data_IF_964203692140
#
_entry.id   IF_964203692140
#
_cell.length_a   1.000
_cell.length_b   1.000
_cell.length_c   1.000
_cell.angle_alpha   90.00
_cell.angle_beta   90.00
_cell.angle_gamma   90.00
#
_symmetry.space_group_name_H-M   'P 1'
#
loop_
_entity.id
_entity.type
_entity.pdbx_description
1 polymer ?
#
# COMPACT_ATOMS: atom_id res chain seq x y z
N UNK A 1 6.98 27.14 35.45
CA UNK A 1 8.30 27.38 34.16
C UNK A 1 8.03 27.03 33.21
N UNK A 2 8.24 27.60 32.37
CA UNK A 2 8.08 27.61 30.68
C UNK A 2 9.63 26.84 30.39
N UNK A 3 9.63 24.97 29.78
CA UNK A 3 10.53 24.67 29.22
C UNK A 3 11.41 24.88 27.76
N UNK A 4 12.47 26.32 27.88
CA UNK A 4 12.73 26.69 26.81
C UNK A 4 13.35 25.71 26.18
N UNK A 5 12.92 25.60 24.50
CA UNK A 5 13.24 24.35 23.62
C UNK A 5 15.12 25.15 23.83
N UNK A 6 15.92 24.06 24.07
CA UNK A 6 17.55 24.28 23.92
C UNK A 6 17.36 23.51 22.23
N UNK A 7 18.07 24.04 21.27
CA UNK A 7 18.26 23.57 19.99
C UNK A 7 20.19 23.08 20.10
N UNK A 8 19.74 21.62 19.69
CA UNK A 8 21.98 21.54 19.50
C UNK A 8 22.30 21.97 18.10
N UNK A 9 23.44 22.72 18.61
CA UNK A 9 24.03 23.36 16.94
C UNK A 9 25.75 23.11 17.00
N UNK A 10 26.07 22.96 16.25
CA UNK A 10 27.76 22.13 16.25
C UNK A 10 28.52 23.50 16.29
N UNK A 11 29.37 23.48 17.27
CA UNK A 11 30.78 24.40 17.15
C UNK A 11 30.90 25.05 16.33
N UNK A 12 30.99 26.73 15.86
CA UNK A 12 30.82 27.01 15.08
C UNK A 12 30.31 27.35 13.57
N UNK A 13 29.13 26.83 13.52
CA UNK A 13 28.12 26.76 12.71
C UNK A 13 27.14 27.89 13.03
N UNK A 14 27.20 28.74 12.00
CA UNK A 14 26.34 30.07 12.04
C UNK A 14 24.72 29.21 11.71
N UNK A 15 23.62 30.04 12.77
CA UNK A 15 22.57 30.04 12.56
C UNK A 15 22.44 29.95 10.72
N UNK A 16 21.58 29.08 10.34
CA UNK A 16 21.05 28.45 9.42
C UNK A 16 19.82 29.64 9.43
N UNK A 17 19.46 30.60 8.31
CA UNK A 17 18.33 31.62 8.21
C UNK A 17 17.29 30.33 8.32
N UNK A 18 16.31 30.32 9.04
CA UNK A 18 15.01 30.06 9.10
C UNK A 18 13.86 29.93 8.07
N UNK A 19 14.50 29.12 7.65
CA UNK A 19 13.16 29.24 5.94
C UNK A 19 12.25 28.74 6.14
N UNK A 20 11.51 29.46 5.78
CA UNK A 20 10.05 29.71 5.77
C UNK A 20 9.67 28.58 5.51
N UNK A 21 9.35 27.68 6.35
CA UNK A 21 8.67 25.96 5.67
C UNK A 21 7.50 26.39 5.56
N UNK A 22 6.48 26.08 4.49
CA UNK A 22 5.50 26.05 4.27
C UNK A 22 4.52 25.28 5.06
N UNK A 23 3.33 25.42 5.66
CA UNK A 23 2.48 24.05 6.44
C UNK A 23 2.25 22.83 5.48
N UNK A 24 2.75 21.56 5.95
CA UNK A 24 2.44 20.95 5.18
C UNK A 24 1.32 20.46 4.64
N UNK A 25 0.08 21.39 4.58
CA UNK A 25 -1.23 21.22 3.97
C UNK A 25 -0.98 22.25 2.75
N UNK A 26 -0.02 23.02 2.36
CA UNK A 26 0.43 23.37 0.97
C UNK A 26 0.85 22.76 0.34
N UNK A 27 1.40 21.46 0.61
CA UNK A 27 2.75 20.55 -0.18
C UNK A 27 1.31 19.82 -0.68
N UNK A 28 2.08 19.99 -2.25
CA UNK A 28 0.85 18.95 -2.97
C UNK A 28 1.17 17.40 -2.61
N UNK A 29 0.18 16.87 -3.35
CA UNK A 29 -0.04 15.60 -2.29
C UNK A 29 -0.70 14.60 -3.73
N UNK A 30 0.03 13.34 -3.78
CA UNK A 30 -1.07 12.44 -4.91
C UNK A 30 -1.67 11.77 -4.03
N UNK A 31 -2.71 10.48 -3.81
CA UNK A 31 -3.12 9.20 -3.39
C UNK A 31 -3.35 8.06 -4.76
N UNK A 32 -2.61 7.16 -3.93
CA UNK A 32 -2.86 6.09 -4.19
C UNK A 32 -3.01 4.63 -3.69
N UNK A 33 -4.00 3.36 -4.65
CA UNK A 33 -4.01 2.37 -4.12
C UNK A 33 -2.94 1.45 -4.50
N UNK A 34 -2.25 0.92 -4.13
CA UNK A 34 -0.79 -0.35 -4.70
C UNK A 34 -1.69 -1.62 -4.20
N UNK A 35 -1.69 -2.49 -5.18
CA UNK A 35 -1.79 -4.19 -5.05
C UNK A 35 -0.66 -4.99 -5.18
N UNK A 36 0.28 -5.89 -4.40
CA UNK A 36 1.30 -6.62 -4.68
C UNK A 36 0.63 -7.56 -3.93
N UNK A 37 1.48 -8.83 -4.19
CA UNK A 37 1.29 -10.55 -4.08
C UNK A 37 2.61 -11.20 -4.19
N UNK A 38 2.70 -12.57 -3.55
CA UNK A 38 4.11 -12.73 -3.30
C UNK A 38 4.09 -13.31 -5.13
N UNK A 39 5.79 -12.85 -5.51
CA UNK A 39 5.96 -13.49 -6.83
C UNK A 39 6.07 -15.28 -6.76
N UNK A 40 5.42 -15.84 -8.00
CA UNK A 40 5.12 -17.30 -7.52
C UNK A 40 5.18 -17.63 -9.15
N UNK A 41 5.56 -18.88 -9.78
CA UNK A 41 6.22 -19.53 -11.33
C UNK A 41 6.30 -18.48 -11.93
N UNK A 42 5.68 -17.70 -13.26
CA UNK A 42 5.92 -16.72 -13.80
C UNK A 42 5.08 -15.72 -13.53
N UNK A 43 4.35 -15.33 -12.51
CA UNK A 43 3.73 -14.22 -12.31
C UNK A 43 5.05 -13.50 -11.18
N UNK A 44 5.27 -12.33 -11.27
CA UNK A 44 6.23 -11.20 -11.24
C UNK A 44 5.63 -10.44 -9.67
N UNK A 45 4.50 -10.91 -9.16
CA UNK A 45 4.42 -10.22 -7.69
C UNK A 45 3.71 -8.95 -7.72
N UNK A 46 3.25 -8.29 -9.18
CA UNK A 46 2.54 -6.89 -9.20
C UNK A 46 1.17 -7.27 -9.82
N UNK A 47 0.22 -6.63 -9.31
CA UNK A 47 -1.32 -6.57 -9.29
C UNK A 47 -1.66 -5.43 -9.56
N UNK A 48 -1.28 -4.36 -8.97
CA UNK A 48 -1.93 -2.62 -9.47
C UNK A 48 -1.22 -1.78 -8.80
N UNK A 49 -1.84 -0.76 -9.38
CA UNK A 49 -1.48 0.98 -8.50
C UNK A 49 -2.56 1.52 -9.53
N UNK A 50 -3.49 2.57 -8.66
CA UNK A 50 -4.56 3.13 -9.08
C UNK A 50 -4.55 4.43 -8.33
N UNK A 51 -4.57 5.22 -9.45
CA UNK A 51 -4.77 6.65 -8.79
C UNK A 51 -6.33 7.10 -7.76
N UNK A 52 -6.31 7.54 -6.61
CA UNK A 52 -7.16 7.55 -5.65
C UNK A 52 -7.38 9.54 -6.51
N UNK A 53 -8.14 8.98 -7.28
CA UNK A 53 -8.93 10.75 -7.71
C UNK A 53 -9.75 10.63 -8.60
N UNK A 54 -11.00 11.96 -8.63
CA UNK A 54 -11.70 11.79 -9.21
C UNK A 54 -11.61 12.99 -10.23
N UNK A 55 -12.10 12.76 -11.32
CA UNK A 55 -12.52 13.44 -12.65
C UNK A 55 -13.50 14.77 -12.12
N UNK A 56 -13.15 15.88 -12.59
CA UNK A 56 -13.53 17.20 -12.05
C UNK A 56 -13.49 17.98 -13.64
N UNK A 57 -14.49 18.69 -14.06
CA UNK A 57 -14.52 19.63 -14.75
C UNK A 57 -13.89 21.26 -14.51
N UNK A 58 -12.97 21.66 -14.99
CA UNK A 58 -12.50 23.07 -14.38
C UNK A 58 -13.51 24.10 -14.80
N UNK A 59 -13.78 24.56 -13.38
CA UNK A 59 -14.86 25.55 -13.82
C UNK A 59 -14.77 26.94 -14.31
N UNK A 60 -12.52 26.95 -14.12
CA UNK A 60 -12.54 28.35 -14.23
C UNK A 60 -11.16 28.35 -14.84
N UNK A 61 -11.04 29.00 -15.55
CA UNK A 61 -9.45 29.04 -16.19
C UNK A 61 -8.39 29.30 -15.36
N UNK A 62 -7.49 28.31 -15.15
CA UNK A 62 -6.22 28.45 -14.79
C UNK A 62 -4.83 28.64 -15.59
N UNK A 63 -3.64 28.48 -14.84
CA UNK A 63 -2.45 28.74 -15.95
C UNK A 63 -3.02 27.09 -16.88
N UNK A 64 -2.80 25.90 -15.80
CA UNK A 64 -2.76 25.32 -16.47
C UNK A 64 -4.26 24.19 -16.96
N UNK A 65 -5.13 24.68 -16.92
CA UNK A 65 -6.85 24.06 -17.45
C UNK A 65 -7.56 25.56 -18.00
N UNK A 66 -7.81 25.26 -19.27
CA UNK A 66 -8.93 25.88 -19.80
C UNK A 66 -10.26 25.27 -18.97
N UNK A 67 -10.87 26.60 -19.14
CA UNK A 67 -12.48 26.16 -18.62
C UNK A 67 -13.02 24.87 -19.17
N UNK A 68 -13.29 24.21 -19.12
CA UNK A 68 -14.24 23.02 -19.62
C UNK A 68 -13.36 21.47 -19.57
N UNK A 69 -12.14 21.79 -19.31
CA UNK A 69 -11.07 20.32 -19.02
C UNK A 69 -11.28 19.63 -18.47
N UNK A 70 -11.45 18.24 -18.46
CA UNK A 70 -11.07 17.27 -17.40
C UNK A 70 -10.33 17.17 -17.24
N UNK A 71 -9.94 17.12 -15.53
CA UNK A 71 -8.95 17.31 -14.57
C UNK A 71 -8.76 16.04 -13.68
N UNK A 72 -7.87 15.43 -13.18
CA UNK A 72 -7.94 14.21 -11.80
C UNK A 72 -7.61 15.53 -10.79
N UNK A 73 -8.84 15.42 -10.06
CA UNK A 73 -8.55 15.81 -8.36
C UNK A 73 -8.12 14.84 -7.44
N UNK A 74 -7.18 15.00 -7.00
CA UNK A 74 -6.96 14.51 -5.90
C UNK A 74 -7.33 14.44 -5.01
N UNK A 75 -8.02 13.62 -4.10
CA UNK A 75 -8.94 13.51 -2.78
C UNK A 75 -8.95 12.67 -1.72
N UNK A 76 -9.62 13.00 -0.44
CA UNK A 76 -9.07 11.80 0.66
C UNK A 76 -10.15 10.44 0.13
N UNK A 77 -9.77 9.64 0.26
CA UNK A 77 -10.22 7.89 0.34
C UNK A 77 -11.47 8.13 1.05
N UNK A 78 -12.55 8.21 0.61
CA UNK A 78 -13.43 7.92 0.95
C UNK A 78 -14.27 6.29 0.12
N UNK A 79 -14.96 5.74 1.51
CA UNK A 79 -15.86 4.36 1.41
C UNK A 79 -16.13 3.68 -0.07
N UNK A 80 -16.67 4.85 -0.51
CA UNK A 80 -17.57 4.99 -1.98
C UNK A 80 -16.14 4.75 -2.98
N UNK A 81 -15.47 5.52 -3.11
CA UNK A 81 -14.09 5.89 -3.65
C UNK A 81 -13.12 4.47 -3.76
N UNK A 82 -13.60 4.36 -2.29
CA UNK A 82 -12.13 2.79 -2.47
C UNK A 82 -12.85 1.86 -2.38
N UNK A 83 -14.32 1.70 -2.35
CA UNK A 83 -15.10 0.24 -3.12
C UNK A 83 -15.35 0.19 -4.60
N UNK A 84 -15.50 1.39 -5.10
CA UNK A 84 -15.48 1.60 -6.79
C UNK A 84 -13.72 1.10 -7.32
N UNK A 85 -12.94 1.83 -6.80
CA UNK A 85 -11.73 1.60 -7.14
C UNK A 85 -11.01 -0.24 -6.73
N UNK A 86 -11.48 -0.83 -5.94
CA UNK A 86 -11.30 -2.02 -5.88
C UNK A 86 -12.14 -3.11 -6.57
N UNK A 87 -13.61 -2.76 -6.41
CA UNK A 87 -14.38 -3.34 -7.13
C UNK A 87 -14.15 -3.76 -8.80
N UNK A 88 -13.98 -2.42 -9.14
CA UNK A 88 -13.38 -1.81 -10.80
C UNK A 88 -12.43 -1.85 -11.28
N UNK A 89 -11.55 -1.98 -10.45
CA UNK A 89 -9.72 -1.89 -10.75
C UNK A 89 -9.46 -3.45 -10.40
N UNK A 90 -9.05 -3.08 -9.19
CA UNK A 90 -8.51 -4.27 -8.43
C UNK A 90 -8.87 -5.78 -8.81
N UNK A 91 -10.11 -5.71 -8.21
CA UNK A 91 -10.77 -7.72 -8.72
C UNK A 91 -10.90 -7.98 -9.70
N UNK A 92 -11.04 -6.94 -11.02
CA UNK A 92 -10.70 -7.81 -12.35
C UNK A 92 -8.65 -7.99 -12.41
N UNK A 93 -7.79 -7.15 -12.15
CA UNK A 93 -6.35 -7.49 -12.16
C UNK A 93 -6.30 -8.35 -11.36
N UNK A 94 -6.37 -8.97 -9.96
CA UNK A 94 -6.63 -10.03 -9.47
C UNK A 94 -7.20 -11.30 -10.14
N UNK A 95 -8.20 -11.32 -10.69
CA UNK A 95 -9.08 -12.29 -11.35
C UNK A 95 -7.86 -12.58 -12.86
N UNK A 96 -7.46 -12.12 -13.10
CA UNK A 96 -6.26 -12.43 -14.53
C UNK A 96 -5.32 -12.49 -14.33
N UNK A 97 -4.97 -12.09 -12.86
CA UNK A 97 -3.24 -12.00 -12.75
C UNK A 97 -3.03 -12.90 -11.53
N UNK A 98 -4.03 -13.58 -11.44
CA UNK A 98 -4.25 -14.58 -10.04
C UNK A 98 -5.00 -15.77 -10.67
N UNK A 99 -5.15 -16.07 -11.78
CA UNK A 99 -6.47 -17.08 -12.21
C UNK A 99 -5.60 -18.64 -12.04
N UNK A 100 -4.46 -18.44 -11.39
CA UNK A 100 -4.16 -19.97 -11.23
C UNK A 100 -4.13 -20.32 -10.20
N UNK A 101 -5.01 -19.78 -9.36
CA UNK A 101 -5.39 -19.73 -7.50
C UNK A 101 -7.08 -20.05 -7.32
N UNK A 102 -7.33 -20.94 -6.65
CA UNK A 102 -8.57 -21.16 -6.11
C UNK A 102 -8.96 -19.77 -4.85
N UNK A 103 -8.08 -19.48 -4.34
CA UNK A 103 -8.44 -18.02 -3.36
C UNK A 103 -7.46 -17.20 -3.30
N UNK A 104 -7.86 -16.48 -2.70
CA UNK A 104 -7.17 -14.99 -3.36
C UNK A 104 -6.93 -14.29 -1.99
N UNK A 105 -6.19 -13.88 -1.32
CA UNK A 105 -7.04 -13.31 0.44
C UNK A 105 -6.51 -11.67 -0.06
N UNK A 106 -6.88 -10.77 -0.11
CA UNK A 106 -6.27 -9.50 0.11
C UNK A 106 -6.61 -8.71 1.27
N UNK A 107 -5.37 -8.16 2.03
CA UNK A 107 -4.83 -7.70 3.09
C UNK A 107 -5.01 -6.32 3.12
N UNK A 108 -6.05 -5.63 3.96
CA UNK A 108 -6.18 -4.33 4.23
C UNK A 108 -5.89 -3.80 5.73
N UNK A 109 -5.33 -2.82 5.59
CA UNK A 109 -5.04 -1.81 7.25
C UNK A 109 -6.89 -1.62 7.61
N UNK A 110 -6.83 -1.26 8.94
CA UNK A 110 -8.11 -1.48 9.83
C UNK A 110 -8.83 0.26 9.51
N UNK A 111 -8.30 0.92 8.31
CA UNK A 111 -8.75 2.42 7.94
C UNK A 111 -10.96 2.36 7.95
N UNK A 112 -11.07 3.32 8.62
CA UNK A 112 -12.75 3.46 8.79
C UNK A 112 -13.14 3.35 7.26
N UNK A 113 -13.15 4.32 5.75
CA UNK A 113 -13.12 3.84 4.88
C UNK A 113 -13.20 1.77 4.25
N UNK A 114 -11.98 1.11 4.61
CA UNK A 114 -11.94 0.23 4.12
C UNK A 114 -12.71 -1.02 5.72
N UNK A 115 -13.16 -1.01 6.06
CA UNK A 115 -14.19 -1.31 7.23
C UNK A 115 -15.40 -1.58 6.90
N UNK A 116 -15.93 -0.05 6.44
CA UNK A 116 -16.87 -0.08 5.99
C UNK A 116 -17.66 -0.83 4.82
N UNK A 117 -16.89 -0.87 3.83
CA UNK A 117 -16.78 -1.63 2.86
C UNK A 117 -16.72 -3.00 2.56
N UNK A 118 -15.94 -3.67 3.57
CA UNK A 118 -15.68 -5.10 4.10
C UNK A 118 -16.57 -6.07 3.46
N UNK A 119 -17.79 -6.19 3.74
CA UNK A 119 -18.84 -6.79 3.94
C UNK A 119 -19.07 -6.74 2.28
N UNK A 120 -19.43 -5.83 1.53
CA UNK A 120 -19.57 -5.57 -0.05
C UNK A 120 -18.70 -6.07 -0.90
N UNK A 121 -17.43 -5.42 -0.32
CA UNK A 121 -15.79 -6.40 -1.05
C UNK A 121 -15.97 -7.88 -1.16
N UNK A 122 -16.36 -8.72 -0.07
CA UNK A 122 -16.46 -9.79 0.25
C UNK A 122 -17.75 -10.66 -0.48
N UNK A 123 -18.49 -9.92 -0.69
CA UNK A 123 -19.52 -10.05 -1.68
C UNK A 123 -18.81 -10.38 -3.36
N UNK A 124 -18.92 -9.03 -3.56
CA UNK A 124 -18.06 -9.08 -4.58
C UNK A 124 -17.06 -10.27 -5.23
N UNK A 125 -16.08 -10.13 -4.61
CA UNK A 125 -14.93 -11.23 -4.24
C UNK A 125 -15.78 -12.74 -4.68
N UNK A 126 -16.25 -13.25 -3.86
CA UNK A 126 -16.82 -14.20 -3.83
C UNK A 126 -17.91 -14.88 -5.13
N UNK A 127 -17.87 -13.83 -6.36
CA UNK A 127 -18.41 -14.01 -7.53
C UNK A 127 -17.54 -15.34 -8.09
N UNK A 128 -18.19 -16.21 -8.54
CA UNK A 128 -16.97 -17.18 -9.33
C UNK A 128 -18.01 -16.89 -10.84
N UNK A 129 -16.70 -15.88 -11.48
CA UNK A 129 -16.59 -15.79 -13.17
C UNK A 129 -15.50 -16.73 -13.47
N UNK A 130 -16.10 -16.84 -14.82
CA UNK A 130 -14.93 -17.54 -16.14
C UNK A 130 -13.99 -16.23 -16.96
N UNK A 131 -13.05 -16.10 -16.69
CA UNK A 131 -12.20 -14.99 -17.30
C UNK A 131 -11.53 -15.87 -18.74
N UNK A 132 -11.30 -15.31 -19.73
CA UNK A 132 -10.79 -16.33 -20.25
C UNK A 132 -10.73 -18.02 -20.75
N UNK A 133 -12.16 -18.63 -20.25
CA UNK A 133 -11.98 -19.80 -19.78
C UNK A 133 -11.08 -20.15 -19.00
N UNK A 134 -10.74 -19.80 -18.27
CA UNK A 134 -9.97 -19.98 -16.29
C UNK A 134 -11.38 -19.87 -15.74
N UNK A 135 -11.00 -20.46 -14.55
CA UNK A 135 -12.00 -20.05 -13.33
C UNK A 135 -11.12 -19.21 -12.48
N UNK A 136 -12.15 -17.61 -12.54
CA UNK A 136 -11.48 -16.70 -11.69
C UNK A 136 -11.65 -17.25 -9.71
N UNK A 137 -10.36 -16.66 -8.91
CA UNK A 137 -10.11 -17.09 -7.68
C UNK A 137 -11.24 -16.64 -6.91
N UNK A 138 -11.83 -17.16 -5.70
CA UNK A 138 -12.44 -16.58 -4.62
C UNK A 138 -11.43 -15.01 -4.24
N UNK A 139 -12.08 -14.33 -4.48
CA UNK A 139 -11.30 -13.19 -3.45
C UNK A 139 -12.28 -13.15 -1.82
N UNK A 140 -10.81 -13.04 -0.90
CA UNK A 140 -11.17 -13.11 0.34
C UNK A 140 -10.70 -11.38 1.35
N UNK A 141 -11.27 -10.66 1.48
CA UNK A 141 -10.32 -9.38 2.21
C UNK A 141 -10.82 -10.05 3.77
N UNK A 142 -9.61 -9.45 4.14
CA UNK A 142 -8.83 -9.75 5.54
C UNK A 142 -8.45 -8.35 6.02
N UNK A 143 -8.43 -8.39 7.49
CA UNK A 143 -8.03 -6.92 7.92
C UNK A 143 -6.40 -7.16 8.93
N UNK A 144 -5.35 -6.69 8.52
CA UNK A 144 -4.16 -6.52 9.26
C UNK A 144 -4.68 -6.36 11.14
N UNK A 145 -4.11 -7.19 11.81
CA UNK A 145 -4.09 -6.46 13.43
C UNK A 145 -3.98 -4.91 13.40
N UNK A 146 -4.91 -4.58 14.56
CA UNK A 146 -4.95 -3.10 14.90
C UNK A 146 -3.56 -2.62 15.27
N UNK A 147 -3.01 -1.49 14.34
CA UNK A 147 -2.36 -0.88 15.08
C UNK A 147 -0.57 -1.23 14.72
N UNK A 148 -1.15 -2.47 13.67
CA UNK A 148 0.35 -3.25 13.26
C UNK A 148 0.71 -2.88 11.92
N UNK A 149 1.17 -2.25 11.36
CA UNK A 149 1.55 -1.98 10.00
C UNK A 149 2.70 -2.63 9.53
N UNK A 150 3.30 -2.86 10.27
CA UNK A 150 4.53 -4.13 10.44
C UNK A 150 4.22 -5.37 9.50
N UNK A 151 2.58 -5.64 9.74
CA UNK A 151 2.15 -6.52 9.36
C UNK A 151 1.88 -6.42 8.01
N UNK A 152 1.61 -5.51 7.15
CA UNK A 152 1.24 -5.32 6.02
C UNK A 152 2.46 -4.93 5.11
N UNK A 153 2.95 -5.53 4.38
CA UNK A 153 3.53 -5.52 3.01
C UNK A 153 3.75 -4.43 2.78
N UNK A 154 2.88 -3.47 2.07
CA UNK A 154 2.87 -2.39 1.56
C UNK A 154 3.77 -1.45 2.86
N UNK A 155 3.12 -1.04 4.33
CA UNK A 155 3.74 -0.51 4.89
C UNK A 155 5.25 -0.62 6.30
N UNK A 156 5.21 -2.42 5.61
CA UNK A 156 6.66 -2.62 6.28
C UNK A 156 7.70 -2.16 5.31
N UNK A 157 8.01 -2.74 4.18
CA UNK A 157 8.76 -2.58 2.90
C UNK A 157 8.38 -2.12 1.78
N UNK A 158 7.42 -2.22 1.18
CA UNK A 158 7.22 -2.23 -0.03
C UNK A 158 7.05 -0.57 -0.45
N UNK A 159 6.38 0.52 0.17
CA UNK A 159 6.13 1.99 0.35
C UNK A 159 7.65 2.11 0.34
N UNK A 160 8.47 1.96 1.60
CA UNK A 160 9.62 2.83 1.53
C UNK A 160 10.81 2.28 0.56
N UNK A 161 10.34 1.29 -0.36
CA UNK A 161 11.19 0.86 -1.07
C UNK A 161 11.12 1.52 -2.30
N UNK A 162 9.74 2.17 -2.78
CA UNK A 162 9.27 2.74 -3.60
C UNK A 162 9.47 3.93 -3.79
N UNK A 163 9.37 4.82 -2.31
CA UNK A 163 9.76 6.37 -2.45
C UNK A 163 11.07 6.30 -2.41
N UNK A 164 12.20 5.26 -2.18
CA UNK A 164 13.33 5.90 -2.17
C UNK A 164 13.56 6.11 -3.74
N UNK A 165 13.43 5.20 -4.52
CA UNK A 165 13.53 5.42 -6.06
C UNK A 165 12.79 6.34 -6.29
N UNK A 166 11.46 6.80 -6.27
CA UNK A 166 10.53 7.66 -6.39
C UNK A 166 11.22 9.40 -6.37
N UNK A 167 12.29 9.58 -4.59
CA UNK A 167 13.18 10.59 -4.68
C UNK A 167 14.50 10.85 -5.31
N UNK A 168 15.12 9.67 -6.17
CA UNK A 168 16.09 9.70 -6.84
C UNK A 168 15.51 10.80 -7.97
N UNK A 169 14.34 10.41 -8.45
CA UNK A 169 13.57 10.86 -10.00
C UNK A 169 13.03 12.09 -9.33
N UNK A 170 12.52 12.60 -8.32
CA UNK A 170 11.45 13.19 -8.06
C UNK A 170 12.10 14.78 -8.13
N UNK A 171 13.16 15.07 -7.71
CA UNK A 171 13.84 16.24 -8.04
C UNK A 171 13.69 16.80 -9.00
N UNK A 172 13.47 16.10 -10.15
CA UNK A 172 13.76 16.72 -11.35
C UNK A 172 12.30 17.40 -11.75
N UNK A 173 11.12 16.82 -10.93
CA UNK A 173 9.93 17.31 -11.15
C UNK A 173 9.48 18.55 -10.48
N UNK A 174 9.47 19.62 -11.28
CA UNK A 174 8.80 20.66 -10.26
C UNK A 174 7.71 20.62 -9.26
N UNK A 175 7.68 20.24 -8.21
CA UNK A 175 6.57 20.70 -7.28
C UNK A 175 5.44 21.28 -7.42
N UNK A 176 4.80 21.63 -8.65
CA UNK A 176 3.25 22.54 -8.69
C UNK A 176 2.15 21.74 -8.88
N UNK A 177 0.96 21.85 -8.83
CA UNK A 177 -0.28 21.40 -9.36
C UNK A 177 -0.14 21.00 -10.66
N UNK A 178 0.40 21.46 -11.37
CA UNK A 178 0.56 20.92 -12.78
C UNK A 178 1.22 19.50 -13.09
N UNK A 179 1.65 19.26 -12.43
CA UNK A 179 3.09 18.34 -12.30
C UNK A 179 2.58 16.70 -11.46
N UNK A 180 1.36 16.48 -10.99
CA UNK A 180 0.52 16.12 -10.24
C UNK A 180 0.31 14.39 -11.21
N UNK A 181 0.46 15.04 -12.08
CA UNK A 181 -0.11 13.60 -13.33
C UNK A 181 1.20 13.36 -13.54
N UNK A 182 2.43 14.11 -13.76
CA UNK A 182 3.69 13.68 -14.30
C UNK A 182 4.63 13.15 -12.71
N UNK A 183 4.10 13.34 -11.52
CA UNK A 183 4.32 12.47 -10.30
C UNK A 183 4.14 11.50 -10.30
N UNK A 184 2.61 11.29 -10.40
CA UNK A 184 1.93 9.99 -10.32
C UNK A 184 2.40 9.15 -11.48
N UNK A 185 2.69 9.41 -12.90
CA UNK A 185 3.04 8.67 -13.87
C UNK A 185 4.83 8.32 -13.33
N UNK A 186 5.51 9.10 -13.09
CA UNK A 186 6.86 8.39 -12.09
C UNK A 186 6.50 7.45 -11.55
N UNK A 187 5.87 7.39 -10.41
CA UNK A 187 5.42 6.60 -9.51
C UNK A 187 4.81 5.21 -10.07
N UNK A 188 4.28 5.45 -11.04
CA UNK A 188 3.31 3.88 -11.66
C UNK A 188 5.03 3.62 -12.60
N UNK A 189 6.02 4.43 -13.00
CA UNK A 189 6.96 4.28 -14.00
C UNK A 189 7.82 3.47 -13.20
N UNK A 190 8.04 3.85 -11.68
CA UNK A 190 8.93 3.23 -10.74
C UNK A 190 8.36 2.04 -10.49
N UNK A 191 7.00 1.90 -9.90
CA UNK A 191 6.36 0.90 -9.73
C UNK A 191 6.55 -0.68 -10.95
N UNK A 192 6.48 -0.07 -11.82
CA UNK A 192 7.17 -0.96 -12.92
C UNK A 192 8.55 -1.56 -13.58
N UNK A 193 8.87 -0.36 -13.07
CA UNK A 193 10.78 -1.03 -13.57
C UNK A 193 11.51 -1.07 -12.06
N UNK A 194 10.96 -0.56 -11.02
CA UNK A 194 12.19 -0.90 -9.94
C UNK A 194 11.49 -2.00 -9.00
N UNK A 195 10.24 -2.42 -9.18
CA UNK A 195 9.48 -3.44 -7.98
C UNK A 195 9.56 -4.61 -9.12
N UNK A 196 10.64 -5.14 -9.70
CA UNK A 196 10.70 -6.46 -10.43
C UNK A 196 10.51 -7.96 -9.49
N UNK A 197 10.28 -8.93 -9.79
CA UNK A 197 10.30 -9.93 -8.54
C UNK A 197 10.80 -10.17 -7.80
N UNK A 198 12.73 -10.08 -8.15
CA UNK A 198 13.73 -10.14 -7.20
C UNK A 198 13.75 -9.04 -5.76
N UNK A 199 13.16 -7.82 -6.34
CA UNK A 199 12.33 -6.80 -5.27
C UNK A 199 11.27 -7.46 -4.35
N UNK A 200 10.20 -7.68 -5.19
CA UNK A 200 9.18 -7.86 -4.86
C UNK A 200 9.24 -9.18 -3.58
N UNK A 201 10.12 -10.03 -3.72
CA UNK A 201 10.68 -11.45 -3.44
C UNK A 201 11.43 -11.03 -2.11
N UNK A 202 12.14 -10.02 -2.52
CA UNK A 202 12.73 -9.79 -1.28
C UNK A 202 11.79 -8.52 0.05
N UNK A 203 10.74 -8.02 -0.50
CA UNK A 203 9.83 -7.49 0.84
C UNK A 203 9.16 -8.37 1.25
N UNK A 204 8.91 -10.19 0.33
CA UNK A 204 8.19 -10.91 1.33
C UNK A 204 8.97 -11.76 2.03
N UNK A 205 10.44 -11.72 1.85
CA UNK A 205 11.48 -12.24 2.84
C UNK A 205 11.76 -11.70 4.40
N UNK A 206 11.68 -10.24 4.04
CA UNK A 206 11.48 -9.08 5.38
C UNK A 206 10.31 -9.51 5.49
N UNK A 207 9.19 -9.75 5.27
CA UNK A 207 7.67 -9.75 5.68
C UNK A 207 7.58 -10.92 6.56
N UNK A 208 8.15 -12.23 6.20
CA UNK A 208 8.33 -13.16 6.84
C UNK A 208 9.67 -13.46 7.87
N UNK A 209 10.45 -12.61 8.03
CA UNK A 209 11.69 -12.49 8.99
C UNK A 209 11.38 -11.92 10.32
N UNK A 210 9.95 -10.41 10.08
CA UNK A 210 9.34 -9.91 11.26
C UNK A 210 8.21 -10.46 11.98
N UNK A 211 7.40 -11.66 10.57
CA UNK A 211 6.37 -12.11 11.30
C UNK A 211 6.79 -13.32 12.30
N UNK A 212 7.89 -13.39 12.47
CA UNK A 212 8.49 -14.74 13.28
C UNK A 212 8.81 -13.71 14.09
N UNK A 213 9.53 -13.16 14.11
CA UNK A 213 10.17 -11.84 15.60
C UNK A 213 8.60 -11.49 16.60
N UNK A 214 7.62 -11.07 16.09
CA UNK A 214 6.42 -10.98 16.40
C UNK A 214 5.81 -12.00 17.14
N UNK A 215 6.13 -13.33 16.69
CA UNK A 215 5.23 -14.60 17.05
C UNK A 215 6.29 -14.90 18.01
N UNK A 216 7.56 -14.84 18.05
CA UNK A 216 8.03 -15.21 19.46
C UNK A 216 8.46 -14.36 20.45
N UNK A 217 7.66 -12.70 19.74
CA UNK A 217 7.39 -11.86 21.15
C UNK A 217 6.01 -11.89 21.58
N UNK A 218 5.23 -13.19 21.12
CA UNK A 218 3.91 -13.15 21.71
C UNK A 218 2.69 -12.50 21.28
N UNK A 219 3.04 -12.26 19.78
CA UNK A 219 2.26 -10.62 19.16
C UNK A 219 2.33 -9.36 20.03
N UNK A 220 3.29 -9.48 20.54
CA UNK A 220 3.27 -8.18 21.43
C UNK A 220 4.37 -6.95 20.61
N UNK A 221 4.39 -5.98 20.55
CA UNK A 221 5.48 -4.70 20.30
C UNK A 221 6.85 -4.70 20.59
N UNK A 222 7.37 -5.78 21.45
CA UNK A 222 8.72 -5.92 22.54
C UNK A 222 9.13 -6.86 21.09
N UNK A 223 9.42 -6.57 20.04
CA UNK A 223 10.64 -7.82 19.53
C UNK A 223 11.74 -6.68 18.80
N UNK A 224 12.80 -7.06 18.18
CA UNK A 224 13.24 -6.73 17.91
C UNK A 224 13.10 -6.42 16.30
N UNK A 225 13.55 -5.38 15.19
CA UNK A 225 13.57 -5.70 14.09
C UNK A 225 14.60 -6.98 13.43
N UNK A 226 14.69 -7.26 12.33
CA UNK A 226 15.55 -8.39 11.99
C UNK A 226 16.44 -7.82 11.17
N UNK A 227 18.06 -7.81 11.57
CA UNK A 227 18.85 -7.05 11.09
C UNK A 227 19.78 -8.44 9.70
N UNK A 228 19.91 -8.01 8.51
CA UNK A 228 20.78 -9.07 8.15
C UNK A 228 20.05 -9.95 7.18
N UNK A 229 18.70 -9.81 7.30
CA UNK A 229 17.88 -10.67 6.70
C UNK A 229 18.23 -11.22 5.63
N UNK A 230 18.48 -12.84 5.91
CA UNK A 230 18.92 -14.20 5.02
C UNK A 230 17.77 -14.44 4.43
N UNK A 231 17.61 -15.68 3.27
CA UNK A 231 16.10 -16.22 2.96
C UNK A 231 15.98 -17.20 3.91
N UNK A 232 14.70 -16.78 4.10
CA UNK A 232 13.97 -17.43 5.57
C UNK A 232 12.76 -18.07 4.50
N UNK A 233 12.94 -19.61 4.79
CA UNK A 233 11.59 -20.45 4.94
C UNK A 233 10.23 -19.97 5.01
N UNK A 234 8.71 -19.58 4.06
CA UNK A 234 8.07 -19.05 4.95
C UNK A 234 7.40 -20.04 5.63
N UNK A 235 6.34 -19.22 6.72
CA UNK A 235 5.54 -19.88 7.60
C UNK A 235 4.71 -20.57 6.86
N UNK A 236 4.40 -21.54 7.08
CA UNK A 236 3.13 -22.57 6.62
C UNK A 236 2.47 -22.91 7.41
N UNK A 237 1.24 -22.79 7.95
CA UNK A 237 0.20 -23.18 8.82
C UNK A 237 -1.22 -23.50 8.16
N UNK A 238 -1.95 -24.71 8.15
CA UNK A 238 -2.97 -24.84 7.48
C UNK A 238 -4.17 -24.44 8.54
N UNK A 239 -4.87 -23.54 8.01
CA UNK A 239 -5.52 -22.61 8.64
C UNK A 239 -7.36 -23.14 7.63
N UNK A 240 -8.19 -23.65 8.51
CA UNK A 240 -9.47 -23.81 8.25
C UNK A 240 -10.11 -22.52 7.30
N UNK A 241 -10.74 -22.95 6.79
CA UNK A 241 -11.44 -22.32 5.76
C UNK A 241 -12.79 -20.96 6.22
N UNK A 242 -12.93 -22.08 7.40
CA UNK A 242 -14.54 -21.62 7.97
C UNK A 242 -13.93 -21.02 9.63
N UNK A 243 -12.52 -20.80 9.65
CA UNK A 243 -12.49 -19.95 10.74
C UNK A 243 -12.79 -18.22 11.04
N UNK A 244 -13.67 -18.14 12.10
CA UNK A 244 -14.11 -16.80 12.45
C UNK A 244 -12.88 -16.27 12.89
N UNK A 245 -11.57 -16.38 12.79
CA UNK A 245 -10.41 -15.97 13.49
C UNK A 245 -10.12 -14.19 14.22
N UNK A 246 -11.28 -13.74 14.16
CA UNK A 246 -11.84 -12.40 15.10
C UNK A 246 -10.72 -12.24 16.18
N UNK A 247 -10.37 -13.72 16.89
CA UNK A 247 -10.13 -13.35 18.45
C UNK A 247 -8.56 -14.20 18.50
N UNK A 248 -8.15 -14.88 17.55
CA UNK A 248 -6.93 -15.39 17.88
C UNK A 248 -5.87 -14.30 17.05
N UNK A 249 -4.66 -14.22 17.88
CA UNK A 249 -3.44 -13.20 17.88
C UNK A 249 -2.53 -13.67 16.70
N UNK A 250 -2.22 -15.05 16.89
CA UNK A 250 -1.40 -15.73 16.73
C UNK A 250 -2.13 -16.37 15.31
N UNK A 251 -2.65 -16.99 14.93
CA UNK A 251 -3.89 -16.73 13.53
C UNK A 251 -3.23 -16.04 12.69
N UNK A 252 -3.85 -14.51 13.44
CA UNK A 252 -3.87 -13.59 12.30
C UNK A 252 -2.88 -12.66 11.85
N UNK A 253 -1.41 -13.18 12.62
CA UNK A 253 -0.30 -13.34 12.37
C UNK A 253 0.33 -13.82 11.01
N UNK A 254 0.08 -15.34 11.37
CA UNK A 254 0.12 -16.52 10.14
C UNK A 254 -0.70 -16.63 9.03
N UNK A 255 -1.42 -15.79 9.12
CA UNK A 255 -2.45 -15.95 7.87
C UNK A 255 -2.26 -15.50 6.84
N UNK A 256 -0.77 -14.85 6.69
CA UNK A 256 -0.23 -13.69 5.73
C UNK A 256 1.11 -13.84 5.21
N UNK A 257 1.68 -15.37 5.25
CA UNK A 257 3.19 -15.45 4.58
C UNK A 257 2.61 -16.24 3.21
N UNK A 258 1.61 -17.06 2.71
CA UNK A 258 1.42 -17.09 1.78
C UNK A 258 0.94 -15.90 0.56
N UNK A 259 0.35 -16.60 -0.83
CA UNK A 259 -0.01 -16.05 -2.02
C UNK A 259 -1.21 -15.25 -1.59
N UNK A 260 -1.10 -13.61 -0.92
CA UNK A 260 -2.00 -12.78 -0.87
C UNK A 260 -1.22 -11.49 -1.58
N UNK A 261 -2.65 -10.84 -2.42
CA UNK A 261 -2.27 -9.51 -2.60
C UNK A 261 -2.53 -8.23 -1.00
N UNK A 262 -1.29 -7.84 -1.21
CA UNK A 262 -1.69 -6.67 -0.04
C UNK A 262 -1.48 -5.39 -0.59
N UNK A 263 -3.05 -4.94 -0.07
CA UNK A 263 -3.87 -3.25 -0.41
C UNK A 263 -2.83 -2.55 0.56
N UNK A 264 -2.68 -1.26 0.32
CA UNK A 264 -1.82 -0.14 1.15
C UNK A 264 -2.67 0.36 2.38
N UNK A 265 -2.13 0.45 2.98
CA UNK A 265 -2.58 1.78 4.47
C UNK A 265 -2.29 3.33 4.16
N UNK A 266 -3.20 3.83 4.03
CA UNK A 266 -2.79 5.14 4.01
C UNK A 266 -1.74 6.13 4.54
N UNK A 267 -0.79 6.20 4.35
CA UNK A 267 0.59 6.86 4.45
C UNK A 267 -0.03 7.96 5.84
N UNK A 268 0.86 7.80 6.88
CA UNK A 268 1.18 8.46 8.51
C UNK A 268 1.20 10.40 7.97
N UNK A 269 -0.05 10.75 8.83
CA UNK A 269 -0.13 12.22 8.98
C UNK A 269 1.18 13.41 8.87
#
# INVERSE_FOLDING_TARGET
MLRKRAVKVHPGQQRRARVQTKSKRFVQKVMGLCAVARPCGDFDGRIGMYRCAREKVAQRRSKFHERGDVCDEDCDVEAHMFHELVTEKLIPDIYTKMADFDIVFVQMDGARPHVKCMDALNAAGKERKRIDGKQAPMIKFVLQPANSPDTNLNDLCFFRSLSKFVQEHEREIEHSAANKDEFWNLMVEQYHEYHDRERLQRCWVVKTAVTKCILDANGTNNYKPPHGIKHEEPISFDLSLDLDDANDRVARTLDYEGLHASLPSSLPR
#
